data_IF_776525840693
#
_entry.id   IF_776525840693
#
_cell.length_a   1.000
_cell.length_b   1.000
_cell.length_c   1.000
_cell.angle_alpha   90.00
_cell.angle_beta   90.00
_cell.angle_gamma   90.00
#
_symmetry.space_group_name_H-M   'P 1'
#
loop_
_entity.id
_entity.type
_entity.pdbx_description
1 polymer ?
#
# COMPACT_ATOMS: atom_id res chain seq x y z
N UNK A 1 -36.73 -9.94 -79.95
CA UNK A 1 -37.02 -9.22 -81.19
C UNK A 1 -35.65 -8.35 -81.35
N UNK A 2 -34.81 -7.98 -82.12
CA UNK A 2 -33.41 -7.04 -82.28
C UNK A 2 -34.39 -5.66 -83.17
N UNK A 3 -33.70 -4.66 -83.48
CA UNK A 3 -32.38 -4.51 -83.75
C UNK A 3 -31.62 -3.04 -83.18
N UNK A 4 -30.54 -3.17 -83.34
CA UNK A 4 -29.72 -2.46 -84.41
C UNK A 4 -29.78 -0.73 -84.44
N UNK A 5 -28.48 -0.37 -84.32
CA UNK A 5 -27.78 0.44 -85.13
C UNK A 5 -26.12 1.14 -84.88
N UNK A 6 -24.95 1.03 -84.71
CA UNK A 6 -24.25 2.09 -85.35
C UNK A 6 -24.54 3.36 -85.23
N UNK A 7 -23.00 3.90 -84.38
CA UNK A 7 -22.20 5.12 -85.39
C UNK A 7 -21.41 4.88 -84.98
N UNK A 8 -20.10 4.96 -86.00
CA UNK A 8 -19.03 5.21 -86.04
C UNK A 8 -18.10 7.09 -85.87
N UNK A 9 -17.52 7.30 -84.75
CA UNK A 9 -17.33 8.50 -84.53
C UNK A 9 -15.54 8.25 -84.50
N UNK A 10 -14.74 8.71 -85.69
CA UNK A 10 -13.24 9.07 -85.47
C UNK A 10 -12.98 10.37 -84.66
N UNK A 11 -11.87 10.29 -83.89
CA UNK A 11 -11.60 10.87 -83.01
C UNK A 11 -10.17 10.72 -82.90
N UNK A 12 -9.57 11.98 -83.77
CA UNK A 12 -7.90 12.12 -83.83
C UNK A 12 -7.26 12.05 -82.54
N UNK A 13 -6.29 11.43 -83.09
CA UNK A 13 -4.72 11.56 -82.05
C UNK A 13 -4.04 12.65 -82.07
N UNK A 14 -4.43 13.46 -80.94
CA UNK A 14 -3.75 14.36 -80.68
C UNK A 14 -2.22 13.81 -79.76
N UNK A 15 -1.36 13.85 -80.32
CA UNK A 15 0.12 13.61 -79.36
C UNK A 15 0.53 15.08 -78.98
N UNK A 16 0.08 14.62 -77.30
CA UNK A 16 0.79 16.06 -76.18
C UNK A 16 2.29 15.41 -75.95
N UNK A 17 3.17 16.24 -76.56
CA UNK A 17 4.45 16.51 -76.65
C UNK A 17 4.74 16.36 -75.02
N UNK A 18 5.30 15.51 -74.36
CA UNK A 18 5.68 15.51 -72.89
C UNK A 18 7.35 16.13 -72.50
N UNK A 19 6.84 17.46 -71.93
CA UNK A 19 7.61 18.36 -71.87
C UNK A 19 8.82 17.70 -70.61
N UNK A 20 9.75 17.93 -71.32
CA UNK A 20 11.07 17.12 -70.62
C UNK A 20 11.50 17.63 -68.94
N UNK A 21 11.29 17.03 -68.42
CA UNK A 21 11.63 17.88 -66.52
C UNK A 21 13.20 17.68 -66.77
N UNK A 22 13.29 18.75 -66.31
CA UNK A 22 14.86 19.33 -65.91
C UNK A 22 15.14 18.56 -65.19
N UNK A 23 16.71 17.61 -65.46
CA UNK A 23 17.71 17.47 -64.53
C UNK A 23 17.37 18.20 -63.16
N UNK A 24 17.46 19.28 -62.85
CA UNK A 24 17.99 20.62 -61.65
C UNK A 24 16.40 20.25 -60.96
N UNK A 25 15.07 20.16 -61.35
CA UNK A 25 14.14 19.63 -61.01
C UNK A 25 13.81 18.36 -59.74
N UNK A 26 14.82 17.59 -60.24
CA UNK A 26 14.67 16.30 -60.10
C UNK A 26 15.65 16.11 -58.70
N UNK A 27 17.14 16.54 -58.89
CA UNK A 27 17.71 17.06 -58.26
C UNK A 27 17.53 17.65 -56.59
N UNK A 28 16.48 19.10 -57.03
CA UNK A 28 15.92 19.99 -56.02
C UNK A 28 15.01 19.01 -55.27
N UNK A 29 14.18 18.31 -55.61
CA UNK A 29 13.41 17.54 -54.81
C UNK A 29 13.83 16.52 -54.21
N UNK A 30 15.04 15.56 -54.32
CA UNK A 30 15.62 14.55 -53.87
C UNK A 30 16.44 15.34 -52.54
N UNK A 31 17.18 16.46 -52.72
CA UNK A 31 17.47 17.46 -51.91
C UNK A 31 16.63 17.71 -50.47
N UNK A 32 15.10 18.04 -51.01
CA UNK A 32 14.36 18.69 -50.13
C UNK A 32 13.56 16.82 -49.69
N UNK A 33 13.59 15.93 -50.11
CA UNK A 33 13.29 14.53 -49.47
C UNK A 33 13.74 14.63 -48.30
N UNK A 34 15.57 14.38 -48.99
CA UNK A 34 16.58 13.96 -47.29
C UNK A 34 16.18 14.74 -46.67
N UNK A 35 16.29 16.31 -46.49
CA UNK A 35 16.65 17.53 -45.52
C UNK A 35 15.05 17.32 -44.75
N UNK A 36 13.60 16.60 -45.30
CA UNK A 36 12.38 16.33 -44.35
C UNK A 36 12.83 15.08 -43.89
N UNK A 37 13.78 13.82 -44.48
CA UNK A 37 13.79 12.73 -43.48
C UNK A 37 14.84 13.24 -42.28
N UNK A 38 15.47 13.95 -42.69
CA UNK A 38 16.52 14.49 -41.49
C UNK A 38 16.25 14.68 -40.47
N UNK A 39 14.92 16.04 -40.46
CA UNK A 39 13.99 16.17 -39.63
C UNK A 39 13.17 15.43 -38.59
N UNK A 40 12.94 14.26 -39.64
CA UNK A 40 12.11 13.37 -38.52
C UNK A 40 12.79 12.41 -37.79
N UNK A 41 13.85 12.32 -37.99
CA UNK A 41 14.69 11.61 -36.92
C UNK A 41 15.36 12.37 -35.67
N UNK A 42 15.06 13.46 -35.57
CA UNK A 42 15.34 14.31 -34.15
C UNK A 42 14.32 14.18 -33.31
N UNK A 43 12.98 13.47 -33.72
CA UNK A 43 11.41 13.67 -32.83
C UNK A 43 11.04 12.25 -32.32
N UNK A 44 12.10 11.72 -31.87
CA UNK A 44 12.19 10.34 -31.03
C UNK A 44 13.18 10.88 -29.88
N UNK A 45 13.50 11.59 -29.08
CA UNK A 45 13.22 11.81 -27.89
C UNK A 45 12.93 11.24 -26.91
N UNK A 46 13.30 9.84 -26.77
CA UNK A 46 13.19 9.04 -25.38
C UNK A 46 13.64 10.56 -24.31
N UNK A 47 12.33 10.58 -23.70
CA UNK A 47 12.37 11.01 -22.19
C UNK A 47 12.28 9.83 -21.37
N UNK A 48 14.07 9.88 -21.30
CA UNK A 48 14.55 9.33 -20.08
C UNK A 48 13.85 9.68 -19.14
N UNK A 49 13.92 9.18 -17.87
CA UNK A 49 12.95 9.47 -16.97
C UNK A 49 14.40 11.11 -16.57
N UNK A 50 14.18 11.85 -15.83
CA UNK A 50 15.18 12.29 -15.09
C UNK A 50 15.32 11.74 -14.12
N UNK A 51 16.30 11.15 -13.26
CA UNK A 51 16.52 10.94 -11.98
C UNK A 51 15.85 11.64 -11.10
N UNK A 52 15.13 11.12 -9.89
CA UNK A 52 14.21 11.88 -9.05
C UNK A 52 15.38 12.44 -8.34
N UNK A 53 15.36 13.68 -7.88
CA UNK A 53 16.43 14.39 -6.94
C UNK A 53 17.01 13.38 -6.48
N UNK A 54 18.27 13.40 -5.98
CA UNK A 54 18.92 12.78 -4.69
C UNK A 54 18.34 13.78 -3.41
N UNK A 55 18.18 13.42 -2.35
CA UNK A 55 18.32 13.79 -0.85
C UNK A 55 19.46 15.27 -0.87
N UNK A 56 19.11 16.76 -0.84
CA UNK A 56 20.35 17.00 -0.36
C UNK A 56 20.10 17.37 1.04
N UNK A 57 21.50 17.20 2.13
CA UNK A 57 21.26 17.32 3.58
C UNK A 57 22.03 18.58 3.31
N UNK A 58 21.81 19.65 4.53
CA UNK A 58 20.61 18.70 5.52
C UNK A 58 19.60 19.04 5.52
N UNK A 59 18.74 17.96 5.40
CA UNK A 59 17.22 17.75 4.73
C UNK A 59 16.75 18.19 6.23
N UNK A 60 15.16 18.92 6.23
CA UNK A 60 13.90 19.03 7.37
C UNK A 60 12.65 18.38 6.77
N UNK A 61 11.98 17.79 7.98
CA UNK A 61 10.38 16.94 7.39
C UNK A 61 9.79 17.45 8.58
N UNK A 62 8.82 17.05 8.40
CA UNK A 62 7.64 16.84 9.41
C UNK A 62 7.29 15.48 9.44
N UNK A 63 7.27 14.94 10.31
CA UNK A 63 7.11 13.26 10.62
C UNK A 63 5.30 12.96 11.05
N UNK A 64 5.19 11.97 11.07
CA UNK A 64 3.66 11.71 11.57
C UNK A 64 3.14 11.81 13.05
N UNK A 65 3.87 12.26 13.34
CA UNK A 65 3.60 12.81 15.01
C UNK A 65 3.63 14.46 14.86
N UNK A 66 3.74 15.43 13.43
CA UNK A 66 3.97 16.44 13.62
C UNK A 66 4.84 16.97 13.95
N UNK A 67 5.73 16.27 14.40
CA UNK A 67 7.35 17.04 14.51
C UNK A 67 7.91 17.78 13.65
N UNK A 68 8.94 18.80 13.82
CA UNK A 68 9.89 19.08 12.68
C UNK A 68 11.29 18.24 13.45
N UNK A 69 11.65 17.39 12.40
CA UNK A 69 13.38 16.81 12.66
C UNK A 69 13.54 16.99 11.50
N UNK A 70 15.44 17.59 11.96
CA UNK A 70 16.14 17.55 10.83
C UNK A 70 17.32 16.98 10.77
N UNK A 71 17.75 16.17 10.02
CA UNK A 71 18.71 15.22 9.53
C UNK A 71 20.34 16.19 8.82
N UNK A 72 21.38 16.10 9.30
CA UNK A 72 22.18 16.96 8.62
C UNK A 72 23.16 16.15 7.76
N UNK A 73 22.93 14.91 7.42
CA UNK A 73 23.56 13.88 6.48
C UNK A 73 22.38 12.47 6.00
N UNK A 74 22.75 11.74 5.06
CA UNK A 74 22.33 10.87 5.17
C UNK A 74 22.52 9.73 6.23
N UNK A 75 21.10 8.82 6.58
CA UNK A 75 21.65 7.79 7.23
C UNK A 75 22.03 6.63 6.99
N UNK A 76 23.03 5.83 7.67
CA UNK A 76 23.85 4.90 7.59
C UNK A 76 23.36 3.90 8.49
N UNK A 77 22.89 3.94 9.88
CA UNK A 77 22.76 3.21 10.63
C UNK A 77 21.24 3.11 11.00
N UNK A 78 20.23 2.78 10.53
CA UNK A 78 18.54 2.70 11.13
C UNK A 78 18.07 1.62 11.94
N UNK A 79 17.81 1.88 13.27
CA UNK A 79 17.03 0.80 13.94
C UNK A 79 15.75 1.56 13.98
N UNK A 80 14.70 0.06 13.68
CA UNK A 80 13.36 0.45 13.98
C UNK A 80 12.98 -0.38 15.10
N UNK A 81 12.25 0.07 15.37
CA UNK A 81 11.67 -0.11 16.92
C UNK A 81 9.89 -0.82 16.95
N UNK A 82 9.26 -1.32 15.95
CA UNK A 82 8.06 -1.50 15.35
C UNK A 82 7.88 -2.08 14.12
N UNK A 83 7.14 -3.04 13.79
CA UNK A 83 6.92 -3.95 12.58
C UNK A 83 6.32 -2.56 12.09
N UNK A 84 5.55 -2.16 11.75
CA UNK A 84 5.39 -0.68 10.57
C UNK A 84 6.67 -0.13 10.21
N UNK A 85 7.39 0.64 11.44
CA UNK A 85 8.45 1.10 11.14
C UNK A 85 9.43 0.14 9.90
N UNK A 86 9.89 -1.48 10.44
CA UNK A 86 10.79 -1.95 9.90
C UNK A 86 10.35 -2.08 8.37
N UNK A 87 8.93 -2.90 7.83
CA UNK A 87 8.45 -2.56 7.18
C UNK A 87 8.22 -1.90 6.17
N UNK A 88 7.94 -0.46 6.49
CA UNK A 88 7.86 1.00 5.09
C UNK A 88 9.36 1.25 5.40
N UNK A 89 10.41 0.82 6.13
CA UNK A 89 11.79 1.13 5.67
C UNK A 89 12.23 0.35 4.63
N UNK A 90 12.17 -1.30 4.83
CA UNK A 90 12.52 -1.68 3.76
C UNK A 90 11.74 -2.08 2.53
N UNK A 91 10.48 -1.81 2.42
CA UNK A 91 9.82 -1.45 0.75
C UNK A 91 10.21 -0.24 0.25
N UNK A 92 10.59 0.94 1.11
CA UNK A 92 11.50 2.16 0.52
C UNK A 92 12.65 1.96 0.11
N UNK A 93 13.25 0.88 0.35
CA UNK A 93 14.31 -0.06 -0.44
C UNK A 93 16.00 0.30 0.76
N UNK A 94 15.20 0.84 1.89
CA UNK A 94 16.10 0.84 3.22
C UNK A 94 16.39 -0.41 3.62
N UNK A 95 17.36 -0.42 4.65
CA UNK A 95 18.14 -1.50 5.36
C UNK A 95 18.27 -1.13 7.06
N UNK A 96 18.26 -1.56 8.21
CA UNK A 96 18.01 -1.55 9.40
C UNK A 96 19.23 -2.58 9.70
N UNK A 97 19.92 -1.70 11.11
CA UNK A 97 20.85 -2.29 11.79
C UNK A 97 20.31 -2.98 13.34
N UNK A 98 19.11 -2.73 13.05
CA UNK A 98 18.35 -3.71 14.46
C UNK A 98 16.79 -3.08 14.40
N UNK A 99 16.21 -4.35 15.18
CA UNK A 99 14.68 -4.18 15.15
C UNK A 99 13.86 -4.69 16.28
N UNK A 100 12.82 -4.25 16.35
CA UNK A 100 12.26 -4.68 17.26
C UNK A 100 11.37 -6.13 17.67
N UNK A 101 11.20 -7.01 18.19
CA UNK A 101 11.29 -8.87 18.60
C UNK A 101 9.75 -8.60 17.59
N UNK A 102 8.94 -8.27 17.66
CA UNK A 102 7.88 -8.43 16.70
C UNK A 102 7.65 -7.59 15.17
N UNK A 103 8.67 -7.61 14.56
CA UNK A 103 9.46 -7.81 13.33
C UNK A 103 9.73 -8.74 12.59
N UNK A 104 9.20 -9.34 12.08
CA UNK A 104 9.02 -10.77 11.34
C UNK A 104 8.95 -10.28 9.76
N UNK A 105 8.67 -9.67 8.95
CA UNK A 105 8.90 -9.38 7.63
C UNK A 105 9.60 -7.94 7.25
N UNK A 106 10.24 -8.07 6.42
CA UNK A 106 10.84 -9.09 5.64
C UNK A 106 11.57 -10.30 5.86
N UNK A 107 12.10 -11.62 5.41
CA UNK A 107 12.59 -12.62 6.40
C UNK A 107 13.99 -12.12 6.77
N UNK A 108 15.07 -11.31 6.14
CA UNK A 108 15.98 -11.32 6.26
C UNK A 108 16.29 -10.19 7.67
N UNK A 109 15.17 -9.50 8.11
CA UNK A 109 15.20 -8.95 9.29
C UNK A 109 15.47 -9.90 10.68
N UNK A 110 15.40 -10.96 10.12
CA UNK A 110 15.31 -12.12 11.63
C UNK A 110 16.83 -12.11 11.74
N UNK A 111 17.61 -11.73 11.08
CA UNK A 111 19.35 -12.24 11.32
C UNK A 111 19.67 -10.58 12.25
N UNK A 112 18.57 -9.69 12.21
CA UNK A 112 18.76 -8.84 12.80
C UNK A 112 18.95 -8.73 14.27
N UNK A 113 19.59 -8.24 15.41
CA UNK A 113 20.02 -8.08 16.41
C UNK A 113 18.14 -7.22 16.77
N UNK A 114 17.74 -7.07 18.16
CA UNK A 114 16.70 -7.09 18.82
C UNK A 114 16.86 -5.89 19.86
N UNK A 115 16.23 -5.18 19.64
CA UNK A 115 16.02 -4.16 20.58
C UNK A 115 14.74 -3.65 21.54
N UNK A 116 14.28 -5.21 22.06
CA UNK A 116 13.15 -4.88 22.73
C UNK A 116 12.01 -5.62 21.91
N UNK A 117 10.42 -5.58 22.96
CA UNK A 117 9.37 -5.61 22.60
C UNK A 117 8.81 -4.16 22.08
N UNK A 118 7.91 -4.24 20.92
CA UNK A 118 7.25 -2.88 20.18
C UNK A 118 7.04 -1.98 21.50
N UNK A 119 6.40 -2.42 22.57
CA UNK A 119 5.69 -1.69 23.58
C UNK A 119 6.61 -1.83 24.69
N UNK A 120 7.98 -2.21 24.73
CA UNK A 120 9.30 -2.00 25.69
C UNK A 120 10.69 -1.84 25.32
N UNK A 121 10.83 -0.81 24.62
CA UNK A 121 12.33 -0.91 23.60
C UNK A 121 13.25 -0.67 24.81
N UNK A 122 14.53 -1.29 24.96
CA UNK A 122 15.27 -1.58 25.11
C UNK A 122 16.05 0.17 24.97
N UNK A 123 16.22 1.36 25.26
CA UNK A 123 17.29 1.94 24.92
C UNK A 123 18.66 1.95 25.02
N UNK A 124 18.69 1.42 26.38
CA UNK A 124 20.18 0.80 26.01
C UNK A 124 21.01 -0.17 24.85
N UNK A 125 20.07 -1.23 24.48
CA UNK A 125 20.21 -2.15 23.37
C UNK A 125 20.03 -1.33 22.09
N UNK A 126 19.28 -0.28 21.89
CA UNK A 126 19.13 0.68 20.80
C UNK A 126 20.54 1.51 20.14
N UNK A 127 21.18 2.02 21.82
CA UNK A 127 22.31 2.40 21.93
C UNK A 127 23.59 1.98 21.72
N UNK A 128 23.99 0.55 21.99
CA UNK A 128 24.69 -0.24 21.62
C UNK A 128 24.76 -0.46 19.71
N UNK A 129 23.56 -0.28 19.16
CA UNK A 129 24.07 -0.26 18.16
C UNK A 129 24.34 0.69 17.28
N UNK A 130 24.42 1.61 18.06
CA UNK A 130 25.03 3.19 17.65
C UNK A 130 24.25 3.92 16.42
N UNK A 131 22.91 3.98 16.17
CA UNK A 131 22.36 4.55 15.02
C UNK A 131 22.55 5.71 14.83
N UNK A 132 22.45 6.28 13.98
CA UNK A 132 21.88 7.88 13.36
C UNK A 132 20.76 7.98 12.86
N UNK A 133 19.78 6.88 13.20
CA UNK A 133 18.21 7.67 12.61
C UNK A 133 17.35 6.50 13.68
N UNK A 134 16.23 6.68 14.34
CA UNK A 134 15.18 5.78 14.81
C UNK A 134 13.95 5.86 14.07
N UNK A 135 13.47 4.92 13.70
CA UNK A 135 12.37 4.42 13.14
C UNK A 135 11.50 4.42 14.18
N UNK A 136 9.91 4.76 14.42
CA UNK A 136 9.21 4.24 15.35
C UNK A 136 7.78 4.22 14.76
N UNK A 137 6.60 3.95 14.73
CA UNK A 137 5.71 3.90 15.09
C UNK A 137 4.37 4.91 15.74
N UNK A 138 3.88 6.00 14.77
CA UNK A 138 3.17 7.19 15.77
C UNK A 138 2.03 6.58 16.67
N UNK A 139 1.16 5.66 16.45
CA UNK A 139 0.27 5.67 17.44
C UNK A 139 0.29 5.15 19.13
N UNK A 140 1.41 4.43 18.63
CA UNK A 140 1.20 2.80 19.79
C UNK A 140 3.11 3.47 20.18
N UNK A 141 3.45 4.19 20.15
CA UNK A 141 5.28 4.52 20.61
C UNK A 141 5.33 6.12 20.54
N UNK A 142 4.34 6.82 20.50
CA UNK A 142 4.47 8.35 21.03
C UNK A 142 4.58 8.78 22.21
N UNK A 143 4.40 7.89 23.13
CA UNK A 143 5.02 8.27 24.44
C UNK A 143 6.59 7.36 25.00
N UNK A 144 7.23 6.40 23.73
CA UNK A 144 8.74 6.68 24.08
C UNK A 144 8.87 7.17 23.28
N UNK A 145 8.90 8.44 23.01
CA UNK A 145 9.79 9.38 21.91
C UNK A 145 10.70 9.98 23.45
N UNK A 146 10.17 10.76 24.51
CA UNK A 146 11.09 11.45 25.37
C UNK A 146 12.03 10.15 26.15
N UNK A 147 11.63 9.27 25.86
CA UNK A 147 13.44 8.26 26.33
C UNK A 147 13.90 8.16 25.29
N UNK A 148 13.75 8.18 23.85
CA UNK A 148 14.81 7.91 22.81
C UNK A 148 15.36 9.13 22.47
N UNK A 149 15.11 10.19 22.73
CA UNK A 149 15.27 11.35 22.49
C UNK A 149 16.76 11.52 23.45
N UNK A 150 16.63 10.87 24.47
CA UNK A 150 18.11 11.12 25.29
C UNK A 150 19.27 10.28 25.14
N UNK A 151 19.13 9.77 23.68
CA UNK A 151 20.03 9.17 23.08
C UNK A 151 20.43 10.07 21.77
N UNK A 152 19.95 11.26 21.55
CA UNK A 152 20.81 12.13 21.15
C UNK A 152 20.33 12.20 19.34
N UNK A 153 19.56 11.32 18.74
CA UNK A 153 19.58 10.31 17.79
C UNK A 153 18.19 11.19 17.20
N UNK A 154 18.19 11.25 15.83
CA UNK A 154 17.24 11.68 15.09
C UNK A 154 15.98 10.82 15.21
N UNK A 155 14.72 11.10 15.34
CA UNK A 155 13.63 10.24 15.47
C UNK A 155 12.78 10.61 14.41
N UNK A 156 12.37 9.41 13.49
CA UNK A 156 11.41 9.44 12.66
C UNK A 156 9.94 8.95 13.20
N UNK A 157 8.68 9.50 13.30
CA UNK A 157 7.67 8.31 13.57
C UNK A 157 6.83 8.07 11.81
N UNK A 158 6.37 6.82 11.75
CA UNK A 158 6.02 6.30 10.84
C UNK A 158 4.15 5.94 11.43
N UNK A 159 3.29 5.97 10.14
CA UNK A 159 2.00 5.51 10.39
C UNK A 159 1.32 5.14 9.14
N UNK A 160 0.42 3.57 9.58
CA UNK A 160 0.27 3.22 8.56
C UNK A 160 -1.43 2.60 8.13
N UNK A 161 -2.48 3.03 8.96
CA UNK A 161 -3.69 2.93 8.96
C UNK A 161 -4.42 3.63 8.36
N UNK A 162 -4.03 4.12 7.27
CA UNK A 162 -4.39 4.06 5.88
C UNK A 162 -3.75 4.13 4.78
N UNK A 163 -4.25 4.27 3.96
CA UNK A 163 -3.83 4.46 2.17
C UNK A 163 -2.83 5.53 2.45
N UNK A 164 -3.52 6.65 2.74
CA UNK A 164 -2.68 8.12 2.90
C UNK A 164 -1.47 7.95 3.72
N UNK A 165 -1.56 7.44 5.07
CA UNK A 165 -0.59 7.27 6.03
C UNK A 165 0.55 6.44 5.65
N UNK A 166 -0.10 5.04 4.90
CA UNK A 166 1.34 4.71 4.09
C UNK A 166 1.74 5.20 2.84
N UNK A 167 1.00 6.09 2.08
CA UNK A 167 2.12 7.23 0.72
C UNK A 167 2.99 8.28 1.90
N UNK A 168 2.40 8.42 2.83
CA UNK A 168 3.30 9.52 3.21
C UNK A 168 4.07 9.25 4.42
N UNK A 169 4.15 7.76 4.91
CA UNK A 169 5.39 7.38 5.04
C UNK A 169 6.44 6.73 4.99
N UNK A 170 5.95 6.33 3.63
CA UNK A 170 6.56 5.48 2.41
C UNK A 170 7.41 6.96 1.51
N UNK A 171 6.79 8.03 1.72
CA UNK A 171 7.54 9.30 1.13
C UNK A 171 8.32 9.80 1.64
N UNK A 172 7.57 9.99 3.25
CA UNK A 172 9.04 10.55 4.39
C UNK A 172 10.69 9.52 4.57
N UNK A 173 9.81 8.35 4.52
CA UNK A 173 11.34 7.52 4.72
C UNK A 173 12.22 7.19 3.36
N UNK A 174 11.28 7.08 1.95
CA UNK A 174 12.44 7.29 1.10
C UNK A 174 13.11 9.23 1.25
N UNK A 175 12.26 9.73 1.47
CA UNK A 175 13.36 11.51 1.74
C UNK A 175 14.29 11.27 2.66
N UNK A 176 13.87 10.89 3.68
CA UNK A 176 15.17 10.88 4.77
C UNK A 176 16.11 9.79 4.43
N UNK A 177 15.57 8.83 3.97
CA UNK A 177 17.09 7.77 3.52
C UNK A 177 17.67 7.65 2.40
N UNK A 178 17.46 9.04 1.65
CA UNK A 178 17.74 8.91 0.11
C UNK A 178 17.35 7.98 -0.69
N UNK A 179 16.40 7.39 -0.97
CA UNK A 179 15.72 6.31 -1.60
C UNK A 179 14.36 6.88 -2.52
N UNK A 180 13.75 8.22 -2.66
CA UNK A 180 13.05 8.51 -3.26
C UNK A 180 12.09 7.73 -4.30
N UNK A 181 12.94 7.70 -4.82
CA UNK A 181 12.61 6.47 -6.08
C UNK A 181 12.19 5.18 -6.29
N UNK A 182 12.47 4.12 -5.51
CA UNK A 182 12.51 3.00 -4.79
C UNK A 182 10.69 3.41 -4.02
N UNK A 183 10.94 4.35 -3.44
CA UNK A 183 9.51 4.90 -2.28
C UNK A 183 8.35 5.21 -3.31
N UNK A 184 8.73 5.77 -4.80
CA UNK A 184 7.69 6.15 -5.35
C UNK A 184 7.23 5.23 -6.27
N UNK A 185 8.28 4.30 -6.25
CA UNK A 185 7.77 2.59 -7.18
C UNK A 185 7.17 1.85 -6.12
N UNK A 186 7.56 1.73 -5.04
CA UNK A 186 6.79 1.01 -4.18
C UNK A 186 4.92 1.57 -3.99
N UNK A 187 4.88 2.69 -3.61
CA UNK A 187 3.76 3.37 -3.82
C UNK A 187 3.11 2.98 -4.87
N UNK A 188 3.44 3.32 -5.88
CA UNK A 188 2.95 3.07 -7.64
C UNK A 188 2.34 1.24 -7.79
N UNK A 189 3.42 0.78 -7.08
CA UNK A 189 3.20 -0.90 -6.73
C UNK A 189 1.92 -0.92 -6.08
N UNK A 190 2.09 -0.54 -4.60
CA UNK A 190 0.56 -0.73 -3.64
C UNK A 190 -0.60 -0.15 -4.73
N UNK A 191 -0.87 0.49 -4.91
CA UNK A 191 -1.85 1.68 -5.76
C UNK A 191 -2.27 0.79 -6.91
N UNK A 192 -1.17 0.29 -7.69
CA UNK A 192 -2.19 -0.68 -8.70
C UNK A 192 -1.89 -2.24 -8.55
N UNK A 193 -1.82 -2.60 -7.65
CA UNK A 193 -2.25 -3.46 -7.07
C UNK A 193 -3.49 -3.50 -6.38
N UNK A 194 -4.04 -2.37 -5.30
CA UNK A 194 -5.33 -2.07 -5.08
C UNK A 194 -6.21 -2.06 -6.50
N UNK A 195 -6.05 -0.97 -7.25
CA UNK A 195 -6.56 -0.74 -8.43
C UNK A 195 -7.18 -2.41 -9.31
N UNK A 196 -5.95 -2.95 -9.42
CA UNK A 196 -6.40 -4.31 -9.80
C UNK A 196 -7.23 -4.88 -9.56
N UNK A 197 -7.60 -5.61 -8.18
CA UNK A 197 -8.83 -6.10 -7.28
C UNK A 197 -10.30 -5.22 -7.05
N UNK A 198 -10.03 -3.81 -7.02
CA UNK A 198 -11.67 -3.08 -6.79
C UNK A 198 -11.98 -3.74 -7.92
N UNK A 199 -11.67 -3.68 -9.66
CA UNK A 199 -12.67 -3.79 -10.40
C UNK A 199 -13.13 -5.63 -10.56
N UNK A 200 -12.99 -6.26 -9.46
CA UNK A 200 -13.15 -7.86 -9.32
C UNK A 200 -13.95 -8.15 -7.86
N UNK A 201 -14.31 -7.11 -6.98
CA UNK A 201 -14.26 -7.12 -5.67
C UNK A 201 -16.02 -7.80 -5.80
N UNK A 202 -16.27 -8.90 -4.83
CA UNK A 202 -17.83 -8.88 -4.66
C UNK A 202 -18.53 -7.46 -3.83
N UNK A 203 -18.18 -6.62 -4.27
CA UNK A 203 -19.10 -5.28 -3.58
C UNK A 203 -20.21 -5.38 -3.40
N UNK A 204 -20.62 -4.21 -1.59
CA UNK A 204 -22.09 -4.81 -1.47
C UNK A 204 -22.11 -6.09 -0.41
N UNK A 205 -21.00 -6.89 -0.33
CA UNK A 205 -21.18 -7.94 0.83
C UNK A 205 -21.65 -6.98 2.74
N UNK A 206 -21.92 -6.97 3.15
CA UNK A 206 -21.79 -6.38 4.74
C UNK A 206 -20.96 -7.48 5.93
N UNK A 207 -19.55 -6.46 5.94
CA UNK A 207 -18.63 -7.41 7.20
C UNK A 207 -18.86 -6.77 8.60
N UNK A 208 -18.94 -8.18 9.47
CA UNK A 208 -17.79 -7.55 10.65
C UNK A 208 -16.66 -8.30 10.92
N UNK A 209 -15.91 -7.82 11.90
CA UNK A 209 -14.39 -7.90 11.96
C UNK A 209 -13.78 -7.85 13.13
N UNK A 210 -13.62 -9.10 13.83
CA UNK A 210 -13.92 -9.27 15.46
C UNK A 210 -12.24 -9.37 15.47
N UNK A 211 -11.74 -9.08 16.92
CA UNK A 211 -11.34 -9.00 17.96
C UNK A 211 -11.45 -9.55 19.05
N UNK A 212 -11.13 -10.39 20.08
CA UNK A 212 -11.52 -10.32 21.50
C UNK A 212 -10.02 -9.64 22.24
N UNK A 213 -9.92 -9.64 23.51
CA UNK A 213 -9.23 -9.67 24.52
C UNK A 213 -8.95 -10.51 25.97
N UNK A 214 -8.35 -10.58 26.72
CA UNK A 214 -8.14 -11.49 27.47
C UNK A 214 -9.36 -11.90 28.55
N UNK A 215 -10.27 -10.86 28.09
CA UNK A 215 -11.44 -11.54 29.28
C UNK A 215 -12.48 -11.55 28.11
N UNK A 216 -12.57 -12.06 27.30
CA UNK A 216 -13.17 -12.57 26.03
C UNK A 216 -14.27 -11.05 25.51
N UNK A 217 -13.80 -10.15 25.96
CA UNK A 217 -14.93 -8.95 25.60
C UNK A 217 -14.47 -9.11 23.57
N UNK A 218 -15.92 -8.68 23.11
CA UNK A 218 -15.15 -8.79 21.90
C UNK A 218 -15.38 -6.98 20.98
N UNK A 219 -14.66 -6.95 20.17
CA UNK A 219 -14.55 -5.67 19.67
C UNK A 219 -14.33 -5.58 18.39
N UNK A 220 -15.28 -5.03 17.20
CA UNK A 220 -15.51 -4.86 16.44
C UNK A 220 -14.50 -3.68 15.53
N UNK A 221 -13.24 -4.05 14.91
CA UNK A 221 -13.11 -2.67 13.63
C UNK A 221 -13.90 -2.19 13.17
N UNK A 222 -13.89 -0.47 13.40
CA UNK A 222 -14.36 0.54 12.41
C UNK A 222 -13.92 0.47 11.44
N UNK A 223 -14.81 1.27 10.20
CA UNK A 223 -13.57 2.15 8.67
C UNK A 223 -12.67 2.45 9.37
N UNK A 224 -12.18 3.51 10.34
CA UNK A 224 -10.92 3.79 10.69
C UNK A 224 -9.57 2.55 11.18
N UNK A 225 -9.63 1.77 11.27
CA UNK A 225 -8.73 0.60 11.94
C UNK A 225 -8.14 0.09 10.51
N UNK A 226 -7.42 -0.31 10.59
CA UNK A 226 -6.43 -0.92 9.86
C UNK A 226 -7.46 -2.04 8.94
N UNK A 227 -7.52 -2.93 9.68
CA UNK A 227 -8.56 -3.94 9.00
C UNK A 227 -9.94 -3.37 8.58
N UNK A 228 -10.48 -2.60 9.06
CA UNK A 228 -11.67 -1.80 8.30
C UNK A 228 -11.30 -0.32 7.20
N UNK A 229 -10.14 -0.34 7.27
CA UNK A 229 -9.62 0.43 6.04
C UNK A 229 -9.13 -1.04 4.39
N UNK A 230 -8.52 -1.85 4.90
CA UNK A 230 -8.61 -3.22 4.46
C UNK A 230 -9.45 -3.81 3.30
N UNK A 231 -11.20 -3.46 4.51
CA UNK A 231 -12.46 -3.88 3.80
C UNK A 231 -12.84 -2.94 2.95
N UNK A 232 -12.82 -1.59 3.25
CA UNK A 232 -13.33 -0.68 2.22
C UNK A 232 -12.81 -0.84 1.27
N UNK A 233 -11.19 -0.37 0.79
CA UNK A 233 -10.47 -0.59 -0.55
C UNK A 233 -11.44 -1.59 -0.84
N UNK A 234 -12.17 -2.71 -0.65
CA UNK A 234 -12.64 -3.81 -1.41
C UNK A 234 -14.17 -3.16 -1.12
N UNK A 235 -14.63 -2.36 -1.52
CA UNK A 235 -15.52 -1.77 -1.10
C UNK A 235 -17.17 -2.41 -0.26
N UNK A 236 -16.23 -3.30 0.72
CA UNK A 236 -17.22 -3.76 1.55
C UNK A 236 -18.09 -2.95 2.42
N UNK A 237 -19.49 -3.40 2.85
CA UNK A 237 -20.13 -2.56 3.89
C UNK A 237 -19.73 -2.95 5.50
N UNK A 238 -18.87 -1.93 6.49
CA UNK A 238 -18.96 -2.70 7.81
C UNK A 238 -19.89 -1.77 8.96
N UNK A 239 -20.53 -3.10 9.18
CA UNK A 239 -21.49 -3.40 9.99
C UNK A 239 -21.01 -2.23 11.50
N UNK A 240 -19.54 -2.12 11.93
CA UNK A 240 -19.25 -1.66 13.13
C UNK A 240 -19.13 -0.30 12.96
N UNK A 241 -19.37 0.12 11.66
CA UNK A 241 -19.29 2.04 11.30
C UNK A 241 -20.02 3.06 12.29
N UNK A 242 -21.01 2.94 12.39
CA UNK A 242 -21.92 3.65 13.36
C UNK A 242 -21.43 3.43 14.83
N UNK A 243 -20.75 2.37 15.04
CA UNK A 243 -20.48 2.30 16.56
C UNK A 243 -19.71 3.25 17.65
N UNK A 244 -19.78 3.46 18.25
CA UNK A 244 -18.94 4.88 19.31
C UNK A 244 -17.89 4.12 19.32
N UNK A 245 -16.25 4.49 19.46
CA UNK A 245 -15.33 3.86 19.76
C UNK A 245 -15.15 3.78 20.98
N UNK A 246 -14.81 2.67 21.34
CA UNK A 246 -14.93 2.39 23.07
C UNK A 246 -13.41 1.16 23.01
N UNK A 247 -13.39 0.87 24.25
CA UNK A 247 -12.16 0.10 24.81
C UNK A 247 -10.88 1.05 24.64
N UNK A 248 -9.77 -0.33 24.82
CA UNK A 248 -8.46 -0.12 24.91
C UNK A 248 -7.80 -0.23 23.12
N UNK A 249 -8.47 -0.70 22.27
CA UNK A 249 -8.00 -0.21 20.99
C UNK A 249 -8.61 0.62 19.74
N UNK A 250 -7.49 1.16 19.49
CA UNK A 250 -8.22 2.37 18.28
C UNK A 250 -8.50 2.03 17.43
N UNK A 251 -9.30 2.59 17.29
CA UNK A 251 -10.32 2.23 15.57
C UNK A 251 -11.50 1.16 15.91
N UNK A 252 -11.32 0.62 17.27
CA UNK A 252 -12.31 -0.16 17.43
C UNK A 252 -14.03 -0.12 18.32
N UNK A 253 -14.79 -0.63 18.39
CA UNK A 253 -16.14 -0.54 19.37
C UNK A 253 -16.35 -2.13 19.94
N UNK A 254 -16.74 -1.77 20.92
CA UNK A 254 -16.67 -2.77 21.74
C UNK A 254 -18.46 -3.55 21.18
N UNK A 255 -18.13 -4.31 21.34
CA UNK A 255 -19.61 -5.21 20.30
C UNK A 255 -20.61 -6.37 21.24
N UNK A 256 -21.74 -5.69 21.32
CA UNK A 256 -21.99 -7.02 22.69
C UNK A 256 -22.94 -7.75 21.96
N UNK A 257 -23.25 -8.90 23.23
CA UNK A 257 -24.00 -10.13 22.22
C UNK A 257 -25.30 -9.17 21.99
N UNK A 258 -26.31 -8.33 22.36
CA UNK A 258 -27.50 -7.63 22.17
C UNK A 258 -27.28 -7.32 20.45
N UNK A 259 -26.34 -6.50 20.24
CA UNK A 259 -26.06 -6.12 18.53
C UNK A 259 -25.69 -6.90 18.02
N UNK A 260 -25.13 -8.41 18.27
CA UNK A 260 -24.58 -9.48 17.73
C UNK A 260 -26.19 -10.21 17.31
N UNK A 261 -27.24 -9.83 18.27
CA UNK A 261 -28.42 -10.79 17.46
C UNK A 261 -29.21 -9.89 16.77
N UNK A 262 -28.76 -8.73 16.36
CA UNK A 262 -29.38 -8.11 15.91
C UNK A 262 -28.60 -7.57 14.43
N UNK A 263 -27.82 -8.58 14.48
CA UNK A 263 -26.69 -7.75 12.76
C UNK A 263 -26.72 -8.99 12.15
N UNK A 264 -27.14 -9.09 10.70
CA UNK A 264 -26.88 -10.01 9.80
C UNK A 264 -25.70 -10.13 8.53
N UNK A 265 -24.28 -10.06 9.15
CA UNK A 265 -23.39 -9.57 7.78
C UNK A 265 -23.27 -11.24 7.16
N UNK A 266 -23.14 -10.90 6.08
CA UNK A 266 -22.38 -11.91 4.99
C UNK A 266 -21.15 -12.44 5.09
N UNK A 267 -20.73 -12.13 5.94
CA UNK A 267 -19.43 -12.93 6.76
C UNK A 267 -18.81 -12.21 7.76
N UNK A 268 -18.25 -12.71 8.75
CA UNK A 268 -17.84 -12.47 9.82
C UNK A 268 -16.25 -13.10 9.88
N UNK A 269 -15.19 -11.87 10.16
CA UNK A 269 -13.53 -11.91 10.02
C UNK A 269 -13.45 -12.14 11.61
N UNK A 270 -12.56 -13.03 11.60
CA UNK A 270 -11.89 -12.81 13.25
C UNK A 270 -10.08 -12.36 13.31
N UNK A 271 -9.82 -12.03 14.11
CA UNK A 271 -8.37 -11.57 13.79
C UNK A 271 -8.15 -12.27 15.59
N UNK A 272 -7.27 -13.50 16.03
CA UNK A 272 -6.58 -13.35 17.40
C UNK A 272 -5.58 -13.19 17.70
N UNK A 273 -5.18 -12.09 17.89
CA UNK A 273 -3.69 -11.60 18.63
C UNK A 273 -2.66 -12.25 19.40
N UNK A 274 -3.34 -13.57 19.96
CA UNK A 274 -2.65 -14.22 20.56
C UNK A 274 -2.22 -15.26 19.62
N UNK A 275 -0.69 -16.17 19.89
CA UNK A 275 -0.06 -16.90 19.22
C UNK A 275 -0.61 -18.53 19.15
N UNK A 276 -0.12 -18.93 18.41
CA UNK A 276 -0.59 -20.37 18.94
C UNK A 276 0.31 -21.40 19.89
N UNK A 277 -0.31 -21.81 21.19
CA UNK A 277 -1.78 -22.85 20.88
C UNK A 277 -2.86 -22.17 21.35
N UNK A 278 -2.66 -20.91 21.33
CA UNK A 278 -4.39 -20.27 21.40
C UNK A 278 -5.21 -20.54 20.91
N UNK A 279 -6.63 -20.97 21.62
CA UNK A 279 -7.36 -21.02 20.80
C UNK A 279 -7.92 -19.84 19.49
N UNK A 280 -8.13 -20.39 18.73
CA UNK A 280 -8.70 -18.99 17.72
C UNK A 280 -10.11 -18.41 18.04
N UNK A 281 -10.22 -17.29 17.86
CA UNK A 281 -11.92 -16.46 18.02
C UNK A 281 -12.80 -17.56 16.82
N UNK A 282 -12.26 -17.06 15.64
CA UNK A 282 -13.32 -17.89 15.09
C UNK A 282 -13.89 -19.31 15.36
N UNK A 283 -13.14 -20.18 15.88
CA UNK A 283 -13.53 -21.84 17.00
C UNK A 283 -14.38 -21.42 17.82
N UNK A 284 -14.13 -20.36 18.90
CA UNK A 284 -14.64 -20.28 19.61
C UNK A 284 -15.91 -19.31 20.08
N UNK A 285 -15.95 -18.36 19.07
CA UNK A 285 -17.14 -17.72 18.91
C UNK A 285 -18.64 -18.05 18.41
N UNK A 286 -18.76 -19.62 17.95
CA UNK A 286 -20.15 -20.36 18.17
C UNK A 286 -20.86 -20.55 19.44
N UNK A 287 -19.60 -20.51 20.70
CA UNK A 287 -19.96 -20.88 21.75
C UNK A 287 -20.31 -19.75 22.74
N UNK A 288 -19.78 -18.61 22.18
CA UNK A 288 -20.35 -17.51 22.97
C UNK A 288 -21.74 -16.75 22.86
N UNK A 289 -22.39 -16.85 24.23
CA UNK A 289 -23.64 -15.94 23.91
C UNK A 289 -24.02 -14.81 23.35
N UNK A 290 -24.79 -14.94 22.30
CA UNK A 290 -25.50 -13.92 21.42
C UNK A 290 -24.91 -14.11 19.65
N UNK A 291 -23.65 -13.81 20.23
CA UNK A 291 -22.41 -14.44 18.76
C UNK A 291 -23.08 -15.84 17.91
N UNK A 292 -23.48 -17.01 18.82
CA UNK A 292 -23.42 -18.38 18.52
C UNK A 292 -25.10 -18.19 17.56
N UNK A 293 -25.95 -17.43 17.83
CA UNK A 293 -27.08 -17.17 16.69
C UNK A 293 -27.08 -16.38 16.01
N UNK A 294 -25.89 -15.32 15.31
CA UNK A 294 -25.74 -14.64 14.18
C UNK A 294 -25.81 -15.45 13.19
N UNK A 295 -26.95 -15.39 11.76
CA UNK A 295 -26.67 -16.25 10.73
C UNK A 295 -25.73 -16.76 10.48
N UNK A 296 -24.45 -15.44 9.79
CA UNK A 296 -22.97 -16.05 9.47
C UNK A 296 -22.43 -17.40 10.15
N UNK A 297 -22.64 -17.09 11.48
CA UNK A 297 -22.29 -18.31 12.70
C UNK A 297 -22.64 -19.43 12.30
N UNK A 298 -24.21 -19.29 12.40
CA UNK A 298 -24.43 -20.63 11.93
C UNK A 298 -24.28 -20.83 11.25
N UNK A 299 -24.08 -20.42 9.89
CA UNK A 299 -24.10 -20.64 8.43
C UNK A 299 -22.49 -21.25 8.05
N UNK A 300 -21.61 -20.78 9.33
CA UNK A 300 -20.40 -21.42 9.16
C UNK A 300 -19.69 -20.49 8.44
N UNK A 301 -20.25 -19.38 8.06
CA UNK A 301 -19.06 -17.95 7.58
C UNK A 301 -18.61 -17.13 8.42
N UNK A 302 -17.50 -17.55 9.14
CA UNK A 302 -16.45 -17.15 9.94
C UNK A 302 -14.88 -17.57 9.81
N UNK A 303 -14.27 -16.68 9.42
CA UNK A 303 -13.11 -16.72 8.83
C UNK A 303 -12.17 -16.27 9.52
N UNK A 304 -11.07 -16.74 10.19
CA UNK A 304 -9.66 -16.11 10.55
C UNK A 304 -8.85 -15.62 10.03
N UNK A 305 -8.60 -14.36 9.86
CA UNK A 305 -7.35 -13.53 9.42
C UNK A 305 -5.91 -13.47 10.04
N UNK A 306 -4.94 -14.25 9.22
CA UNK A 306 -3.63 -13.24 9.51
C UNK A 306 -3.14 -12.72 10.47
N UNK A 307 -3.45 -12.61 11.53
CA UNK A 307 -3.23 -11.38 12.73
C UNK A 307 -2.29 -10.73 12.44
N UNK A 308 -0.72 -11.20 11.77
CA UNK A 308 0.28 -10.47 11.11
C UNK A 308 0.09 -9.40 10.24
N UNK A 309 -0.61 -10.20 9.12
CA UNK A 309 -0.83 -8.84 8.02
C UNK A 309 -1.98 -8.23 8.65
N UNK A 310 -3.01 -8.34 9.42
CA UNK A 310 -4.31 -7.93 9.76
C UNK A 310 -4.27 -6.57 10.63
N UNK A 311 -3.29 -6.58 11.75
CA UNK A 311 -3.23 -5.80 12.96
C UNK A 311 -2.37 -5.74 13.26
N UNK A 312 -0.69 -6.62 13.45
CA UNK A 312 0.30 -5.95 14.26
C UNK A 312 1.04 -5.68 13.21
N UNK A 313 1.21 -5.79 11.76
CA UNK A 313 2.11 -4.96 10.91
C UNK A 313 0.93 -4.20 9.87
N UNK A 314 0.68 -3.36 10.50
CA UNK A 314 -0.01 -2.31 9.27
C UNK A 314 1.32 -1.39 8.66
N UNK A 315 0.43 -1.53 7.11
CA UNK A 315 1.83 -0.99 6.37
C UNK A 315 1.71 -1.36 4.93
N UNK A 316 3.01 -1.28 4.70
CA UNK A 316 3.13 -1.66 2.72
C UNK A 316 2.38 -2.56 2.61
N UNK A 317 2.31 -3.81 3.17
CA UNK A 317 1.85 -5.09 2.61
C UNK A 317 0.27 -5.18 2.67
N UNK A 318 -0.52 -3.49 2.75
CA UNK A 318 -1.82 -3.64 2.22
C UNK A 318 -2.12 -4.24 0.94
N UNK A 319 -1.71 -3.87 0.54
CA UNK A 319 -1.88 -4.74 -1.10
C UNK A 319 -2.27 -5.99 -1.02
N UNK A 320 -1.13 -6.73 -0.17
CA UNK A 320 -1.60 -8.17 -0.04
C UNK A 320 -2.59 -7.93 0.94
N UNK A 321 -2.70 -7.71 2.22
CA UNK A 321 -4.41 -7.81 2.99
C UNK A 321 -5.37 -7.35 1.99
N UNK A 322 -5.54 -6.71 1.01
CA UNK A 322 -6.22 -6.63 0.25
C UNK A 322 -6.38 -7.66 -0.69
N UNK A 323 -5.69 -8.17 -1.56
CA UNK A 323 -5.55 -9.44 -2.44
C UNK A 323 -5.93 -10.80 -1.39
N UNK A 324 -5.94 -10.85 -0.60
CA UNK A 324 -5.84 -12.20 0.32
C UNK A 324 -7.56 -12.12 0.89
N UNK A 325 -7.94 -11.00 1.44
CA UNK A 325 -9.55 -10.37 1.99
C UNK A 325 -10.17 -10.65 0.68
N UNK A 326 -10.11 -10.36 -0.35
CA UNK A 326 -10.47 -10.81 -1.85
C UNK A 326 -10.61 -12.39 -2.05
N UNK A 327 -9.55 -12.65 -1.60
CA UNK A 327 -9.79 -14.21 -2.09
C UNK A 327 -10.89 -15.10 -1.16
N UNK A 328 -10.40 -14.34 0.18
CA UNK A 328 -11.86 -14.86 1.23
C UNK A 328 -12.95 -14.63 1.09
N UNK A 329 -13.18 -13.52 0.38
CA UNK A 329 -14.69 -12.82 0.59
C UNK A 329 -15.36 -13.33 -0.64
N UNK A 330 -14.24 -14.35 -2.06
CA UNK A 330 -15.17 -15.00 -3.17
C UNK A 330 -15.32 -16.29 -2.75
N UNK A 331 -14.91 -17.17 -1.81
CA UNK A 331 -14.96 -18.24 -1.15
C UNK A 331 -15.90 -18.43 -0.02
N UNK A 332 -16.92 -17.26 0.81
CA UNK A 332 -17.52 -17.25 1.43
C UNK A 332 -18.95 -16.54 1.06
#
# INVERSE_FOLDING_TARGET
MIPSLLAVGRAKKHLRRARGTNPSSIVALLLLLVLAASLALVACSSSTPEPNPSTDYPVTVTDLLDRTVQLTQKPARIVTTHPTATETLYRAGGLAVGRDTASKYPPEVLDLPTVGGSYSISAEAVAALQPDLILIEALTQASLVGQLEQLGVPIIAVRATSMEDIVQSLTLVGKVADMNETAAQAIADIQGRIEAVQGTSPGGKNILIFIADAQNNIYAAKPESYPGTVAALLGLGNLAADLPESGPYRGFALFTAEQATQSDPDAILTITPAPLPAPRLSAVLSQLPGFKDIPAVKAGRVVELDPVLFLKAEGPRIAEAVEELLNIMNNV
#
